data_IF_163314967419
#
_entry.id   IF_163314967419
#
_cell.length_a   1.000
_cell.length_b   1.000
_cell.length_c   1.000
_cell.angle_alpha   90.00
_cell.angle_beta   90.00
_cell.angle_gamma   90.00
#
_symmetry.space_group_name_H-M   'P 1'
#
loop_
_entity.id
_entity.type
_entity.pdbx_description
1 polymer ?
#
# COMPACT_ATOMS: atom_id res chain seq x y z
N UNK A 1 34.17 34.67 66.72
CA UNK A 1 33.12 33.45 66.94
C UNK A 1 31.94 33.31 66.79
N UNK A 2 31.60 32.11 66.09
CA UNK A 2 32.09 31.14 65.98
C UNK A 2 32.14 30.47 64.39
N UNK A 3 33.04 30.70 63.42
CA UNK A 3 32.96 29.75 62.16
C UNK A 3 32.18 28.51 61.77
N UNK A 4 30.83 28.02 61.07
CA UNK A 4 30.81 26.79 60.56
C UNK A 4 31.26 26.72 59.46
N UNK A 5 31.92 26.07 58.71
CA UNK A 5 32.48 25.63 57.89
C UNK A 5 31.50 24.44 57.28
N UNK A 6 30.31 24.05 56.04
CA UNK A 6 29.85 23.05 55.55
C UNK A 6 30.27 22.76 54.58
N UNK A 7 30.98 21.64 54.41
CA UNK A 7 31.50 21.59 53.17
C UNK A 7 30.68 20.04 52.92
N UNK A 8 30.69 19.36 52.13
CA UNK A 8 30.02 18.05 51.22
C UNK A 8 29.44 18.01 49.89
N UNK A 9 29.82 16.80 48.90
CA UNK A 9 29.22 16.06 47.85
C UNK A 9 28.68 16.47 46.94
N UNK A 10 29.53 16.85 45.90
CA UNK A 10 28.89 16.79 44.47
C UNK A 10 28.86 15.46 43.96
N UNK A 11 27.78 15.14 44.04
CA UNK A 11 27.35 13.57 43.61
C UNK A 11 27.32 13.49 42.06
N UNK A 12 28.43 13.23 41.47
CA UNK A 12 28.43 12.66 40.12
C UNK A 12 27.70 11.42 39.82
N UNK A 13 26.35 11.44 39.52
CA UNK A 13 25.58 10.29 38.93
C UNK A 13 25.89 10.53 37.13
N UNK A 14 26.69 9.86 37.33
CA UNK A 14 27.34 8.63 35.66
C UNK A 14 26.05 8.00 35.17
N UNK A 15 25.03 8.97 34.54
CA UNK A 15 24.51 8.18 33.85
C UNK A 15 24.83 7.34 32.88
N UNK A 16 25.01 5.55 32.89
CA UNK A 16 25.16 4.65 31.93
C UNK A 16 23.61 5.06 31.57
N UNK A 17 23.68 5.55 29.74
CA UNK A 17 22.80 4.86 29.34
C UNK A 17 22.50 3.94 28.44
N UNK A 18 21.59 2.83 28.77
CA UNK A 18 22.29 1.71 28.08
C UNK A 18 21.80 1.89 26.63
N UNK A 19 22.88 1.69 25.63
CA UNK A 19 23.01 1.66 24.11
C UNK A 19 21.65 0.65 23.81
N UNK A 20 20.46 0.95 23.86
CA UNK A 20 18.80 0.59 23.20
C UNK A 20 19.74 0.91 21.82
N UNK A 21 20.34 -1.00 21.40
CA UNK A 21 20.15 -0.87 20.06
C UNK A 21 18.37 -1.09 19.65
N UNK A 22 17.93 0.46 18.84
CA UNK A 22 16.74 0.55 18.30
C UNK A 22 16.73 -0.57 17.20
N UNK A 23 16.52 -1.53 17.02
CA UNK A 23 16.30 -2.18 16.03
C UNK A 23 15.11 -1.13 15.17
N UNK A 24 15.41 -0.57 14.66
CA UNK A 24 14.87 0.15 13.52
C UNK A 24 14.92 -0.85 12.21
N UNK A 25 13.48 -1.82 12.88
CA UNK A 25 13.40 -2.43 11.48
C UNK A 25 12.96 -1.51 10.78
N UNK A 26 13.78 -1.24 9.65
CA UNK A 26 13.80 -1.03 8.47
C UNK A 26 13.33 -1.49 7.88
N UNK A 27 11.58 -1.33 7.94
CA UNK A 27 10.65 -2.38 7.17
C UNK A 27 10.56 -1.90 5.96
N UNK A 28 11.61 -2.97 5.18
CA UNK A 28 12.53 -3.39 3.95
C UNK A 28 11.23 -3.10 3.25
N UNK A 29 10.76 -2.00 2.30
CA UNK A 29 9.85 -1.96 1.18
C UNK A 29 10.13 -2.92 0.29
N UNK A 30 11.11 -4.04 0.21
CA UNK A 30 11.09 -5.16 -0.34
C UNK A 30 11.28 -6.12 -0.39
N UNK A 31 10.72 -6.23 0.90
CA UNK A 31 10.45 -7.87 1.94
C UNK A 31 9.32 -8.51 1.11
N UNK A 32 8.91 -9.93 0.71
CA UNK A 32 7.90 -9.99 0.66
C UNK A 32 6.79 -10.73 1.51
N UNK A 33 7.29 -10.36 2.74
CA UNK A 33 6.13 -10.33 3.65
C UNK A 33 5.23 -9.04 3.53
N UNK A 34 5.91 -8.04 3.09
CA UNK A 34 5.44 -6.75 3.16
C UNK A 34 4.23 -6.48 1.70
N UNK A 35 4.62 -7.49 0.73
CA UNK A 35 3.91 -7.77 -0.58
C UNK A 35 2.47 -8.64 -0.10
N UNK A 36 2.52 -9.60 0.34
CA UNK A 36 1.29 -10.33 1.28
C UNK A 36 0.59 -9.92 1.79
N UNK A 37 0.67 -8.49 2.13
CA UNK A 37 -0.30 -7.77 3.31
C UNK A 37 -1.13 -7.00 2.67
N UNK A 38 -0.66 -6.16 1.58
CA UNK A 38 -1.81 -5.30 0.91
C UNK A 38 -2.52 -6.07 0.08
N UNK A 39 -2.51 -7.07 -0.37
CA UNK A 39 -3.17 -7.79 -1.04
C UNK A 39 -4.26 -8.66 -0.45
N UNK A 40 -3.66 -9.24 0.76
CA UNK A 40 -4.75 -9.37 1.82
C UNK A 40 -5.60 -8.48 2.38
N UNK A 41 -5.08 -7.48 2.68
CA UNK A 41 -6.06 -6.01 2.90
C UNK A 41 -6.97 -5.96 1.84
N UNK A 42 -6.98 -5.80 1.08
CA UNK A 42 -7.23 -6.15 -0.80
C UNK A 42 -8.63 -6.68 -0.71
N UNK A 43 -7.99 -8.06 -0.36
CA UNK A 43 -8.64 -9.21 -0.95
C UNK A 43 -10.10 -9.14 0.57
N UNK A 44 -9.65 -8.67 1.50
CA UNK A 44 -10.16 -8.82 2.70
C UNK A 44 -11.69 -7.27 2.45
N UNK A 45 -10.96 -6.12 1.87
CA UNK A 45 -11.61 -5.39 1.54
C UNK A 45 -12.60 -5.29 0.66
N UNK A 46 -12.21 -5.97 -0.78
CA UNK A 46 -13.07 -6.18 -2.02
C UNK A 46 -12.53 -7.61 -2.51
N UNK A 47 -14.00 -8.62 -2.14
CA UNK A 47 -13.66 -10.15 -2.39
C UNK A 47 -13.75 -10.33 -3.81
N UNK A 48 -14.13 -9.88 -4.26
CA UNK A 48 -14.31 -10.14 -6.10
C UNK A 48 -13.44 -9.47 -6.40
N UNK A 49 -12.47 -8.69 -6.32
CA UNK A 49 -11.21 -8.22 -7.11
C UNK A 49 -10.67 -8.68 -7.76
N UNK A 50 -10.45 -10.41 -7.42
CA UNK A 50 -9.24 -10.47 -8.56
C UNK A 50 -10.50 -11.61 -10.00
N UNK A 51 -11.42 -11.24 -9.20
CA UNK A 51 -12.30 -11.83 -10.58
C UNK A 51 -12.78 -10.88 -11.23
N UNK A 52 -13.27 -10.00 -11.04
CA UNK A 52 -13.80 -9.25 -11.21
C UNK A 52 -12.58 -8.03 -12.11
N UNK A 53 -12.27 -7.67 -11.84
CA UNK A 53 -11.10 -6.43 -12.02
C UNK A 53 -10.95 -6.73 -13.39
N UNK A 54 -10.25 -8.01 -13.68
CA UNK A 54 -9.75 -8.44 -15.05
C UNK A 54 -10.58 -9.00 -15.68
N UNK A 55 -11.64 -8.72 -15.69
CA UNK A 55 -12.92 -9.28 -16.73
C UNK A 55 -13.18 -7.88 -16.93
N UNK A 56 -13.35 -6.51 -16.11
CA UNK A 56 -13.64 -5.01 -16.40
C UNK A 56 -12.50 -4.59 -17.45
N UNK A 57 -11.50 -5.26 -17.00
CA UNK A 57 -10.36 -4.39 -17.62
C UNK A 57 -9.97 -4.81 -19.00
N UNK A 58 -9.81 -6.47 -18.87
CA UNK A 58 -9.92 -7.09 -20.58
C UNK A 58 -10.09 -6.32 -21.58
N UNK A 59 -11.27 -6.07 -21.49
CA UNK A 59 -11.71 -5.06 -23.35
C UNK A 59 -10.71 -3.62 -23.65
N UNK A 60 -10.77 -3.21 -22.16
CA UNK A 60 -9.78 -1.99 -22.42
C UNK A 60 -8.32 -2.16 -22.65
N UNK A 61 -8.07 -2.96 -22.10
CA UNK A 61 -6.15 -3.85 -22.62
C UNK A 61 -5.90 -4.32 -24.12
N UNK A 62 -7.28 -5.13 -24.28
CA UNK A 62 -7.32 -5.20 -25.65
C UNK A 62 -7.35 -3.87 -27.09
N UNK A 63 -8.47 -3.27 -26.34
CA UNK A 63 -8.35 -1.99 -27.21
C UNK A 63 -7.03 -1.18 -27.18
N UNK A 64 -6.74 -0.83 -25.75
CA UNK A 64 -5.49 -0.09 -25.95
C UNK A 64 -3.85 -0.62 -26.82
N UNK A 65 -4.29 -1.96 -25.87
CA UNK A 65 -3.01 -3.16 -26.75
C UNK A 65 -1.92 -2.49 -26.44
N UNK A 66 -1.61 -2.18 -25.44
CA UNK A 66 -0.24 -1.70 -24.85
C UNK A 66 0.20 -2.55 -23.50
N UNK A 67 1.41 -2.49 -23.01
CA UNK A 67 1.72 -2.89 -21.74
C UNK A 67 2.25 -1.88 -20.75
N UNK A 68 1.51 -1.87 -19.63
CA UNK A 68 2.10 -0.54 -19.04
C UNK A 68 1.43 -1.17 -17.27
N UNK A 69 2.36 -0.25 -16.42
CA UNK A 69 1.97 -0.64 -14.96
C UNK A 69 1.21 0.53 -14.63
N UNK A 70 -0.32 0.66 -13.72
CA UNK A 70 -0.92 1.60 -13.22
C UNK A 70 -0.44 1.21 -11.55
N UNK A 71 -0.64 2.48 -10.91
CA UNK A 71 -0.94 2.13 -9.64
C UNK A 71 -2.38 2.65 -9.48
N UNK A 72 -3.21 2.19 -8.41
CA UNK A 72 -4.47 2.73 -8.29
C UNK A 72 -4.51 2.90 -6.27
N UNK A 73 -5.02 4.04 -6.24
CA UNK A 73 -4.95 4.64 -4.63
C UNK A 73 -6.38 4.80 -4.67
N UNK A 74 -7.25 4.11 -3.37
CA UNK A 74 -8.39 4.78 -3.23
C UNK A 74 -9.20 4.99 -1.81
N UNK A 75 -10.16 5.22 -0.63
CA UNK A 75 -10.41 5.51 -0.02
C UNK A 75 -11.97 4.57 -0.03
N UNK A 76 -11.91 3.61 0.91
CA UNK A 76 -12.91 3.40 1.30
C UNK A 76 -13.86 3.85 2.62
N UNK A 77 -14.93 3.93 2.22
CA UNK A 77 -16.20 4.26 3.56
C UNK A 77 -17.08 3.85 3.63
N UNK A 78 -17.08 2.81 4.44
CA UNK A 78 -17.77 1.41 4.34
C UNK A 78 -17.94 0.68 3.08
N UNK A 79 -18.67 0.69 2.37
CA UNK A 79 -18.94 -0.21 0.88
C UNK A 79 -18.73 1.16 -0.25
N UNK A 80 -18.17 2.11 0.22
CA UNK A 80 -18.39 2.92 -0.82
C UNK A 80 -16.84 3.70 -1.11
N UNK A 81 -16.79 3.25 -2.55
CA UNK A 81 -15.08 3.52 -2.91
C UNK A 81 -15.05 5.17 -3.16
N UNK A 82 -14.29 5.71 -2.49
CA UNK A 82 -13.59 7.47 -2.93
C UNK A 82 -12.66 7.65 -2.85
N UNK A 83 -12.30 8.83 -3.75
CA UNK A 83 -10.70 9.57 -3.63
C UNK A 83 -9.97 8.82 -4.79
N UNK A 84 -10.50 7.81 -5.54
CA UNK A 84 -10.07 7.17 -6.62
C UNK A 84 -8.73 7.92 -7.73
N UNK A 85 -7.33 7.59 -7.10
CA UNK A 85 -6.56 8.14 -8.30
C UNK A 85 -6.12 7.31 -9.03
N UNK A 86 -5.69 7.73 -9.94
CA UNK A 86 -4.57 6.12 -10.91
C UNK A 86 -3.76 7.10 -11.70
N UNK A 87 -2.23 6.51 -11.53
CA UNK A 87 -1.30 7.13 -11.96
C UNK A 87 -0.59 6.27 -12.40
N UNK A 88 0.52 6.36 -13.07
CA UNK A 88 2.00 5.68 -14.23
C UNK A 88 0.90 4.94 -15.39
N UNK A 89 1.66 4.39 -16.72
CA UNK A 89 0.57 3.59 -17.76
C UNK A 89 0.39 4.74 -18.47
N UNK A 90 -0.24 3.91 -20.67
CA UNK A 90 -0.70 5.00 -21.22
C UNK A 90 -1.95 5.53 -20.48
N UNK A 91 -2.33 6.90 -20.54
CA UNK A 91 -3.54 7.80 -20.03
C UNK A 91 -4.53 6.89 -20.72
N UNK A 92 -4.58 6.39 -20.89
CA UNK A 92 -6.15 5.88 -21.76
C UNK A 92 -6.62 4.84 -20.72
N UNK A 93 -5.85 3.89 -20.06
CA UNK A 93 -5.88 3.21 -18.83
C UNK A 93 -6.84 3.62 -17.69
N UNK A 94 -6.49 5.13 -17.32
CA UNK A 94 -6.76 6.04 -16.11
C UNK A 94 -8.56 5.51 -16.16
N UNK A 95 -9.11 5.91 -17.32
CA UNK A 95 -10.19 6.46 -17.41
C UNK A 95 -11.06 4.62 -17.07
N UNK A 96 -10.26 4.10 -17.70
CA UNK A 96 -11.14 2.32 -17.66
C UNK A 96 -10.83 1.44 -16.29
N UNK A 97 -9.83 1.80 -15.53
CA UNK A 97 -9.25 1.75 -14.36
C UNK A 97 -9.88 2.23 -12.82
N UNK A 98 -10.33 3.53 -12.91
CA UNK A 98 -11.10 4.50 -12.60
C UNK A 98 -12.88 3.55 -12.32
N UNK A 99 -13.07 3.46 -13.93
CA UNK A 99 -14.62 2.62 -13.51
C UNK A 99 -14.54 1.54 -13.20
N UNK A 100 -13.54 0.54 -13.36
CA UNK A 100 -13.73 -0.45 -12.65
C UNK A 100 -13.65 -1.11 -11.32
N UNK A 101 -13.20 -0.41 -11.07
CA UNK A 101 -12.85 -0.09 -9.70
C UNK A 101 -13.90 0.41 -8.76
N UNK A 102 -15.00 2.05 -9.12
CA UNK A 102 -15.91 1.87 -8.94
C UNK A 102 -17.00 1.00 -9.24
N UNK A 103 -16.80 0.17 -9.93
CA UNK A 103 -18.06 -1.29 -10.22
C UNK A 103 -17.72 -2.28 -8.61
N UNK A 104 -16.63 -2.18 -8.56
CA UNK A 104 -16.34 -3.23 -7.65
C UNK A 104 -16.88 -3.58 -6.42
N UNK A 105 -17.22 -4.42 -5.51
CA UNK A 105 -18.37 -4.67 -4.66
C UNK A 105 -16.83 -4.73 -2.88
N UNK A 106 -17.04 -3.60 -2.45
CA UNK A 106 -16.39 -3.74 -1.63
C UNK A 106 -16.76 -3.62 -0.27
N UNK A 107 -16.60 -4.14 1.09
CA UNK A 107 -16.96 -4.52 2.32
C UNK A 107 -15.35 -3.63 3.36
N UNK A 108 -15.83 -2.93 4.26
CA UNK A 108 -14.99 -2.85 5.49
C UNK A 108 -15.97 -3.33 6.75
N UNK A 109 -14.84 -3.62 7.60
CA UNK A 109 -15.65 -4.26 8.83
C UNK A 109 -15.43 -3.38 10.04
N UNK A 110 -14.49 -2.10 9.58
CA UNK A 110 -14.12 -1.03 10.49
C UNK A 110 -14.91 0.27 10.27
N UNK A 111 -15.38 0.30 11.13
CA UNK A 111 -15.72 2.04 11.17
C UNK A 111 -14.90 2.99 10.80
N UNK A 112 -14.71 3.76 9.83
CA UNK A 112 -13.23 4.17 9.50
C UNK A 112 -13.03 4.46 8.10
N UNK A 113 -12.29 5.08 7.85
CA UNK A 113 -11.67 5.37 6.34
C UNK A 113 -10.60 4.51 6.30
N UNK A 114 -10.73 3.70 5.09
CA UNK A 114 -9.49 2.34 4.84
C UNK A 114 -8.69 3.37 3.57
N UNK A 115 -7.46 3.41 3.30
CA UNK A 115 -6.85 3.85 2.43
C UNK A 115 -6.27 2.37 1.68
N UNK A 116 -6.49 2.14 0.26
CA UNK A 116 -6.19 0.94 -0.47
C UNK A 116 -5.31 1.11 -1.54
N UNK A 117 -4.14 1.03 -2.08
CA UNK A 117 -3.05 1.23 -2.78
C UNK A 117 -2.82 -0.49 -3.49
N UNK A 118 -2.76 -0.54 -4.47
CA UNK A 118 -2.17 -1.24 -5.49
C UNK A 118 -1.69 -1.19 -6.93
N UNK A 119 -1.27 -1.82 -7.54
CA UNK A 119 -0.57 -2.04 -8.91
C UNK A 119 -1.24 -3.18 -9.57
N UNK A 120 -1.78 -2.65 -10.61
CA UNK A 120 -1.98 -3.21 -11.67
C UNK A 120 -1.07 -3.54 -13.07
N UNK A 121 -0.23 -4.81 -13.17
CA UNK A 121 0.59 -4.75 -14.53
C UNK A 121 -0.25 -5.09 -15.90
N UNK A 122 -0.27 -4.54 -16.79
CA UNK A 122 -0.49 -4.73 -18.38
C UNK A 122 0.43 -5.79 -19.14
N UNK A 123 0.39 -6.97 -18.92
CA UNK A 123 1.67 -7.65 -19.98
C UNK A 123 1.05 -8.31 -20.97
N UNK A 124 2.09 -8.37 -22.11
CA UNK A 124 2.17 -9.15 -23.42
C UNK A 124 2.35 -10.95 -22.51
N UNK A 125 1.35 -12.00 -23.21
CA UNK A 125 1.94 -13.07 -22.75
C UNK A 125 2.73 -12.97 -23.56
N UNK A 126 3.91 -13.68 -23.29
CA UNK A 126 5.80 -14.13 -23.81
C UNK A 126 5.11 -14.95 -25.00
N UNK A 127 4.40 -15.47 -24.63
CA UNK A 127 3.97 -17.07 -25.66
C UNK A 127 2.60 -16.71 -27.01
N UNK A 128 2.31 -15.26 -26.82
CA UNK A 128 1.00 -14.84 -27.77
C UNK A 128 -0.07 -15.44 -28.07
N UNK A 129 -0.05 -17.09 -27.37
CA UNK A 129 -1.17 -17.75 -27.36
C UNK A 129 -2.32 -17.68 -25.99
N UNK A 130 -1.80 -17.12 -24.96
CA UNK A 130 -3.01 -16.89 -23.65
C UNK A 130 -3.45 -15.76 -23.67
N UNK A 131 -4.73 -15.58 -24.41
CA UNK A 131 -5.69 -14.31 -24.38
C UNK A 131 -5.92 -14.34 -22.79
N UNK A 132 -5.42 -15.08 -22.01
CA UNK A 132 -5.61 -14.13 -20.89
C UNK A 132 -4.38 -12.90 -19.91
N UNK A 133 -4.73 -12.17 -19.51
CA UNK A 133 -3.67 -11.15 -18.37
C UNK A 133 -3.61 -11.54 -17.91
N UNK A 134 -1.75 -11.94 -17.97
CA UNK A 134 -1.11 -12.14 -17.10
C UNK A 134 -1.26 -10.58 -15.77
N UNK A 135 -2.14 -10.58 -15.18
CA UNK A 135 -2.48 -9.38 -13.86
C UNK A 135 -1.38 -9.97 -13.09
N UNK A 136 0.16 -9.37 -12.18
CA UNK A 136 0.05 -9.29 -10.64
C UNK A 136 -0.29 -8.02 -10.68
N UNK A 137 -1.26 -8.14 -9.19
CA UNK A 137 -1.29 -7.41 -8.50
C UNK A 137 0.34 -7.15 -7.51
N UNK A 138 0.56 -5.72 -7.82
CA UNK A 138 2.10 -5.46 -7.26
C UNK A 138 1.80 -4.88 -5.94
N UNK A 139 1.83 -5.05 -4.87
CA UNK A 139 2.21 -4.56 -3.69
C UNK A 139 2.93 -3.06 -3.39
N UNK A 140 2.86 -1.98 -3.02
CA UNK A 140 3.35 -1.06 -2.38
C UNK A 140 3.33 -0.33 -1.16
N UNK A 141 4.51 -0.85 -0.46
CA UNK A 141 4.13 -0.39 0.82
C UNK A 141 3.45 0.77 0.97
N UNK A 142 2.71 0.78 2.22
CA UNK A 142 2.21 1.71 2.13
C UNK A 142 3.29 2.46 3.49
N UNK A 143 3.29 4.12 2.44
CA UNK A 143 4.11 5.50 3.77
C UNK A 143 3.11 5.50 4.51
N UNK A 144 3.39 5.06 5.97
CA UNK A 144 3.59 5.75 6.81
C UNK A 144 3.94 6.90 7.15
N UNK A 145 2.94 7.76 6.57
CA UNK A 145 3.40 9.72 6.95
C UNK A 145 3.12 9.64 8.48
N UNK A 146 4.76 9.63 9.09
CA UNK A 146 5.07 9.96 10.50
C UNK A 146 4.76 11.21 10.39
N UNK A 147 3.68 11.18 11.58
CA UNK A 147 3.43 13.26 12.01
C UNK A 147 4.42 13.72 12.99
#
# INVERSE_FOLDING_TARGET
MNTKLFLICTMITAVTAPAGVAQAQALDPGSPASREHNNAVLAAACPEVYSTLPDRLYPAWRAIDSAAQVLVEFTLDGATVKAIKVSGGHGDYAGHVRSAVRAMKCRTTSAGLANVRFRINFVYPEDGRSGAMAWQIADEPARVAAR
#
